data_IF_006455183078
#
_entry.id   IF_006455183078
#
_cell.length_a   1.000
_cell.length_b   1.000
_cell.length_c   1.000
_cell.angle_alpha   90.00
_cell.angle_beta   90.00
_cell.angle_gamma   90.00
#
_symmetry.space_group_name_H-M   'P 1'
#
loop_
_entity.id
_entity.type
_entity.pdbx_description
1 polymer ?
#
# COMPACT_ATOMS: atom_id res chain seq x y z
N UNK A 1 -13.11 13.49 -7.69
CA UNK A 1 -12.35 12.78 -7.73
C UNK A 1 -11.55 11.96 -6.36
N UNK A 2 -11.35 12.97 -5.72
CA UNK A 2 -10.73 12.75 -4.24
C UNK A 2 -11.07 11.69 -3.44
N UNK A 3 -12.74 11.51 -3.44
CA UNK A 3 -13.07 10.21 -2.64
C UNK A 3 -12.41 8.89 -3.09
N UNK A 4 -12.35 8.40 -4.49
CA UNK A 4 -11.51 7.51 -5.12
C UNK A 4 -9.79 7.52 -4.51
N UNK A 5 -9.36 8.65 -4.40
CA UNK A 5 -8.08 8.73 -3.85
C UNK A 5 -7.72 8.26 -2.39
N UNK A 6 -8.66 8.78 -1.50
CA UNK A 6 -9.14 7.91 0.00
C UNK A 6 -8.64 6.68 0.14
N UNK A 7 -10.05 6.18 -0.85
CA UNK A 7 -10.33 4.58 -0.83
C UNK A 7 -8.84 3.91 -1.21
N UNK A 8 -8.39 4.74 -2.31
CA UNK A 8 -6.95 3.89 -2.56
C UNK A 8 -5.85 4.01 -1.57
N UNK A 9 -5.87 5.07 -0.76
CA UNK A 9 -4.94 5.00 0.27
C UNK A 9 -4.97 3.99 1.08
N UNK A 10 -6.46 3.87 1.73
CA UNK A 10 -7.11 3.26 3.01
C UNK A 10 -6.41 1.76 1.88
N UNK A 11 -6.45 1.34 1.18
CA UNK A 11 -5.88 0.13 0.51
C UNK A 11 -4.70 0.14 0.52
N UNK A 12 -3.83 1.18 0.36
CA UNK A 12 -2.43 0.90 -0.24
C UNK A 12 -1.93 1.01 1.12
N UNK A 13 -2.22 1.63 2.27
CA UNK A 13 -1.86 1.32 3.55
C UNK A 13 -1.69 0.19 4.23
N UNK A 14 -3.13 -0.52 4.39
CA UNK A 14 -3.55 -1.97 4.15
C UNK A 14 -2.38 -3.09 3.55
N UNK A 15 -2.38 -2.77 2.18
CA UNK A 15 -1.51 -3.69 1.66
C UNK A 15 0.21 -3.65 2.25
N UNK A 16 0.43 -1.88 2.31
CA UNK A 16 1.98 -2.09 3.60
C UNK A 16 2.12 -2.73 4.48
N UNK A 17 1.02 -2.81 5.01
CA UNK A 17 0.71 -3.21 6.94
C UNK A 17 0.41 -4.58 6.86
N UNK A 18 -0.36 -4.92 6.26
CA UNK A 18 -0.59 -6.64 6.69
C UNK A 18 0.71 -7.22 6.19
N UNK A 19 1.56 -7.42 5.30
CA UNK A 19 2.39 -8.41 4.87
C UNK A 19 3.57 -8.25 6.31
N UNK A 20 3.53 -7.27 6.66
CA UNK A 20 4.61 -7.00 7.90
C UNK A 20 4.02 -8.15 9.45
N UNK A 21 2.40 -8.23 9.20
CA UNK A 21 1.83 -9.41 10.22
C UNK A 21 1.95 -10.50 9.86
N UNK A 22 1.92 -10.53 8.54
CA UNK A 22 1.85 -12.23 7.77
C UNK A 22 3.60 -12.56 7.97
N UNK A 23 4.42 -12.16 7.79
CA UNK A 23 5.83 -12.25 8.51
C UNK A 23 6.21 -12.51 9.94
N UNK A 24 5.70 -12.04 10.60
CA UNK A 24 5.21 -11.90 12.17
C UNK A 24 4.93 -13.34 12.36
N UNK A 25 3.53 -13.83 11.29
CA UNK A 25 3.22 -14.84 11.40
C UNK A 25 3.85 -16.73 10.98
N UNK A 26 5.15 -15.88 10.51
CA UNK A 26 5.98 -17.05 9.59
C UNK A 26 4.92 -17.38 8.85
N UNK A 27 4.07 -16.67 7.72
CA UNK A 27 3.50 -16.76 6.53
C UNK A 27 4.31 -16.58 5.49
N UNK A 28 5.03 -15.36 5.21
CA UNK A 28 6.39 -14.81 5.04
C UNK A 28 7.85 -15.04 5.00
N UNK A 29 8.50 -16.44 5.08
CA UNK A 29 9.35 -16.67 5.46
C UNK A 29 11.22 -15.84 4.88
N UNK A 30 10.59 -14.78 4.00
CA UNK A 30 11.66 -14.17 3.30
C UNK A 30 11.41 -12.79 3.09
N UNK A 31 12.55 -11.94 3.67
CA UNK A 31 12.86 -10.52 3.71
C UNK A 31 12.66 -10.35 2.16
N UNK A 32 13.03 -10.85 1.45
CA UNK A 32 12.93 -10.14 -0.15
C UNK A 32 11.55 -10.27 -0.55
N UNK A 33 10.56 -11.57 -0.29
CA UNK A 33 8.65 -10.75 -0.46
C UNK A 33 8.25 -10.36 0.21
N UNK A 34 8.81 -9.85 1.64
CA UNK A 34 8.19 -8.45 2.12
C UNK A 34 8.78 -7.41 1.90
N UNK A 35 10.01 -7.51 1.44
CA UNK A 35 10.21 -6.21 0.54
C UNK A 35 9.50 -6.39 -0.94
N UNK A 36 9.24 -7.26 -1.48
CA UNK A 36 8.63 -7.01 -2.80
C UNK A 36 7.00 -6.47 -2.59
N UNK A 37 6.43 -7.16 -1.54
CA UNK A 37 5.19 -6.28 -1.34
C UNK A 37 5.37 -5.01 -0.80
N UNK A 38 6.20 -4.71 -0.11
CA UNK A 38 6.12 -3.27 0.68
C UNK A 38 6.35 -2.52 -0.46
N UNK A 39 7.32 -2.87 -1.97
CA UNK A 39 7.67 -1.70 -2.81
C UNK A 39 6.53 -1.92 -3.70
N UNK A 40 5.34 -3.08 -4.03
CA UNK A 40 3.85 -2.36 -4.57
C UNK A 40 3.19 -1.86 -3.89
N UNK A 41 2.64 -2.17 -2.47
CA UNK A 41 2.01 -1.25 -1.61
C UNK A 41 2.68 0.58 -2.17
N UNK A 42 3.98 0.84 -1.51
CA UNK A 42 4.47 2.16 -1.89
C UNK A 42 3.97 2.91 -2.90
N UNK A 43 3.95 1.76 -4.14
CA UNK A 43 3.56 2.04 -5.87
C UNK A 43 2.42 2.44 -5.52
N UNK A 44 1.49 1.53 -4.75
CA UNK A 44 0.39 1.98 -4.89
C UNK A 44 -0.08 3.15 -4.24
N UNK A 45 0.28 3.31 -2.85
CA UNK A 45 0.65 4.98 -2.22
C UNK A 45 0.73 5.87 -2.95
N UNK A 46 1.70 5.84 -3.69
CA UNK A 46 2.34 6.79 -4.69
C UNK A 46 0.82 7.44 -5.61
N UNK A 47 0.16 6.35 -6.18
CA UNK A 47 -0.60 6.55 -7.14
C UNK A 47 -1.79 6.86 -6.50
N UNK A 48 -1.82 6.52 -5.29
CA UNK A 48 -3.44 7.10 -4.50
C UNK A 48 -2.88 8.57 -4.20
N UNK A 49 -1.99 9.26 -4.12
CA UNK A 49 -1.48 10.61 -3.53
C UNK A 49 -1.55 11.39 -4.87
N UNK A 50 -1.15 10.66 -5.96
CA UNK A 50 -1.83 11.42 -7.32
C UNK A 50 -2.72 11.88 -7.13
N UNK A 51 -3.58 10.52 -7.32
CA UNK A 51 -5.25 10.69 -7.56
C UNK A 51 -5.78 11.97 -6.72
N UNK A 52 -5.24 11.69 -5.46
CA UNK A 52 -6.43 12.99 -4.36
C UNK A 52 -5.32 14.66 -4.77
N UNK A 53 -4.26 14.73 -5.14
CA UNK A 53 -3.59 16.16 -5.62
C UNK A 53 -4.65 16.08 -6.91
N UNK A 54 -4.69 15.44 -7.49
CA UNK A 54 -5.00 15.83 -9.27
C UNK A 54 -6.99 15.96 -8.87
N UNK A 55 -7.54 14.84 -7.81
CA UNK A 55 -8.92 15.50 -7.60
C UNK A 55 -9.50 15.77 -6.71
N UNK A 56 -8.13 16.84 -5.92
CA UNK A 56 -8.92 17.84 -5.26
C UNK A 56 -8.63 19.39 -5.87
N UNK A 57 -8.42 19.55 -7.24
CA UNK A 57 -8.37 20.84 -8.03
C UNK A 57 -9.98 20.87 -8.39
#
# INVERSE_FOLDING_TARGET
>A
MAIFGYILFIFATLVMFVPDNLYRRGKINTLEGLVKIKSVGTGLLFISVIFMLLGNR
#
